data_IF_658656512700
#
_entry.id   IF_658656512700
#
_cell.length_a   1.000
_cell.length_b   1.000
_cell.length_c   1.000
_cell.angle_alpha   90.00
_cell.angle_beta   90.00
_cell.angle_gamma   90.00
#
_symmetry.space_group_name_H-M   'P 1'
#
loop_
_entity.id
_entity.type
_entity.pdbx_description
1 polymer ?
#
# COMPACT_ATOMS: atom_id res chain seq x y z
N UNK A 1 23.65 -72.80 18.83
CA UNK A 1 24.87 -72.68 19.22
C UNK A 1 25.50 -72.09 20.77
N UNK A 2 24.82 -72.80 21.70
CA UNK A 2 25.85 -74.16 22.13
C UNK A 2 26.95 -73.63 22.32
N UNK A 3 27.45 -72.99 23.74
CA UNK A 3 27.79 -74.30 24.68
C UNK A 3 28.68 -73.03 25.82
N UNK A 4 28.21 -73.44 27.66
CA UNK A 4 27.82 -74.42 28.19
C UNK A 4 29.13 -74.61 28.74
N UNK A 5 29.03 -74.89 29.99
CA UNK A 5 29.73 -75.35 31.38
C UNK A 5 30.11 -74.18 32.34
N UNK A 6 28.94 -74.93 33.53
CA UNK A 6 29.62 -75.26 34.93
C UNK A 6 29.95 -74.72 35.68
N UNK A 7 29.70 -74.35 36.50
CA UNK A 7 29.19 -74.46 38.20
C UNK A 7 30.67 -75.09 38.77
N UNK A 8 30.33 -74.78 40.13
CA UNK A 8 31.01 -74.86 41.50
C UNK A 8 31.58 -73.82 42.06
N UNK A 9 30.85 -73.58 43.20
CA UNK A 9 30.71 -73.69 44.53
C UNK A 9 31.83 -73.61 45.59
N UNK A 10 31.08 -72.04 46.41
CA UNK A 10 32.06 -72.59 47.90
C UNK A 10 33.41 -72.58 48.19
N UNK A 11 33.54 -71.96 49.57
CA UNK A 11 33.51 -71.01 50.25
C UNK A 11 34.44 -70.57 50.56
N UNK A 12 34.66 -69.19 51.45
CA UNK A 12 35.69 -68.91 52.30
C UNK A 12 35.61 -67.41 52.99
N UNK A 13 34.73 -67.32 53.91
CA UNK A 13 35.10 -66.30 54.85
C UNK A 13 36.80 -65.30 55.63
N UNK A 14 36.84 -64.64 55.06
CA UNK A 14 37.69 -63.72 56.20
C UNK A 14 38.32 -62.88 54.46
N UNK A 15 38.28 -61.41 55.38
CA UNK A 15 38.39 -60.53 56.41
C UNK A 15 38.96 -59.36 55.83
N UNK A 16 38.68 -58.21 55.84
CA UNK A 16 39.15 -57.11 56.24
C UNK A 16 40.02 -56.41 55.19
N UNK A 17 39.76 -55.29 54.50
CA UNK A 17 40.28 -54.18 54.69
C UNK A 17 39.75 -53.04 53.57
N UNK A 18 39.04 -52.20 54.22
CA UNK A 18 39.26 -50.48 52.94
C UNK A 18 39.22 -50.21 51.77
N UNK A 19 38.16 -49.63 51.02
CA UNK A 19 38.91 -48.88 49.78
C UNK A 19 37.12 -48.25 49.31
N UNK A 20 36.91 -46.96 49.95
CA UNK A 20 35.76 -45.98 49.60
C UNK A 20 34.22 -46.38 48.97
N UNK A 21 33.38 -45.87 49.10
CA UNK A 21 32.34 -45.56 48.60
C UNK A 21 32.20 -44.29 47.47
N UNK A 22 32.16 -44.32 46.35
CA UNK A 22 31.69 -42.74 46.26
C UNK A 22 30.81 -41.92 47.02
N UNK A 23 31.51 -40.71 46.80
CA UNK A 23 30.39 -39.63 47.57
C UNK A 23 29.56 -39.41 46.71
N UNK A 24 27.81 -39.71 47.57
CA UNK A 24 26.82 -39.35 47.28
C UNK A 24 26.53 -37.42 47.25
N UNK A 25 26.55 -36.90 46.39
CA UNK A 25 26.05 -35.39 46.65
C UNK A 25 24.97 -35.36 46.97
N UNK A 26 24.79 -34.10 47.93
CA UNK A 26 23.73 -33.48 48.89
C UNK A 26 22.94 -33.52 47.76
N UNK A 27 21.41 -34.02 47.70
CA UNK A 27 20.36 -33.14 47.30
C UNK A 27 20.11 -31.53 47.46
N UNK A 28 20.16 -31.17 46.83
CA UNK A 28 19.39 -29.41 46.86
C UNK A 28 17.95 -29.81 47.05
N UNK A 29 17.80 -29.14 48.15
CA UNK A 29 16.22 -29.19 48.56
C UNK A 29 14.95 -28.76 47.32
N UNK A 30 14.47 -29.83 46.75
CA UNK A 30 13.32 -29.31 45.96
C UNK A 30 12.67 -27.97 46.34
N UNK A 31 12.30 -27.35 47.71
CA UNK A 31 12.01 -26.00 47.48
C UNK A 31 12.99 -24.99 46.74
N UNK A 32 14.72 -25.49 47.00
CA UNK A 32 15.16 -24.11 45.97
C UNK A 32 15.05 -24.41 44.68
N UNK A 33 14.95 -25.27 43.81
CA UNK A 33 14.82 -25.66 41.91
C UNK A 33 13.06 -25.01 42.01
N UNK A 34 12.77 -24.47 42.92
CA UNK A 34 11.45 -24.28 42.66
C UNK A 34 11.50 -22.84 42.63
N UNK A 35 11.69 -22.10 43.64
CA UNK A 35 12.14 -20.87 43.66
C UNK A 35 13.11 -20.28 42.38
N UNK A 36 14.58 -21.08 41.89
CA UNK A 36 15.16 -20.66 41.04
C UNK A 36 14.55 -21.08 39.44
N UNK A 37 13.51 -22.03 39.67
CA UNK A 37 12.90 -22.22 38.47
C UNK A 37 11.44 -21.14 38.25
N UNK A 38 10.78 -20.74 39.46
CA UNK A 38 9.80 -19.30 39.65
C UNK A 38 10.96 -18.38 39.10
N UNK A 39 12.06 -17.78 39.56
CA UNK A 39 12.45 -16.57 39.40
C UNK A 39 13.03 -16.83 38.26
N UNK A 40 13.56 -17.61 37.29
CA UNK A 40 13.66 -17.96 36.02
C UNK A 40 12.23 -17.42 35.12
N UNK A 41 11.33 -18.10 35.30
CA UNK A 41 9.86 -17.93 34.82
C UNK A 41 9.36 -16.23 34.50
N UNK A 42 9.52 -15.52 36.13
CA UNK A 42 9.79 -14.54 36.01
C UNK A 42 10.62 -13.49 35.25
N UNK A 43 11.70 -13.50 34.95
CA UNK A 43 12.62 -13.21 33.75
C UNK A 43 12.43 -13.28 32.93
N UNK A 44 11.69 -14.38 32.28
CA UNK A 44 11.50 -14.63 30.91
C UNK A 44 9.99 -13.92 30.95
N UNK A 45 9.24 -13.71 31.54
CA UNK A 45 8.09 -12.86 31.20
C UNK A 45 8.37 -11.64 31.44
N UNK A 46 9.00 -11.05 32.16
CA UNK A 46 9.75 -9.54 32.35
C UNK A 46 10.34 -9.08 30.44
N UNK A 47 10.91 -10.46 30.15
CA UNK A 47 11.71 -10.31 28.87
C UNK A 47 10.90 -10.03 28.30
N UNK A 48 9.80 -10.54 28.06
CA UNK A 48 8.51 -10.70 26.84
C UNK A 48 7.98 -9.54 27.24
N UNK A 49 7.26 -9.07 28.51
CA UNK A 49 6.77 -7.60 28.34
C UNK A 49 7.56 -6.39 27.55
N UNK A 50 9.21 -6.53 28.37
CA UNK A 50 9.73 -5.54 27.50
C UNK A 50 9.75 -6.01 25.96
N UNK A 51 9.58 -6.96 25.72
CA UNK A 51 9.44 -6.74 23.57
C UNK A 51 8.61 -6.72 23.21
N UNK A 52 7.35 -6.63 24.26
CA UNK A 52 5.95 -6.54 23.45
C UNK A 52 6.20 -4.81 23.74
N UNK A 53 6.53 -4.74 24.80
CA UNK A 53 6.44 -2.61 25.30
C UNK A 53 7.16 -2.24 23.97
N UNK A 54 8.74 -2.75 23.71
CA UNK A 54 9.17 -2.00 22.31
C UNK A 54 8.59 -2.46 21.17
N UNK A 55 7.72 -3.49 20.82
CA UNK A 55 6.98 -3.24 19.44
C UNK A 55 5.81 -2.24 19.52
N UNK A 56 4.67 -2.34 20.23
CA UNK A 56 3.95 -1.13 20.71
C UNK A 56 4.62 0.24 20.69
N UNK A 57 5.46 0.39 21.35
CA UNK A 57 6.13 2.08 21.13
C UNK A 57 6.91 2.24 19.92
N UNK A 58 7.38 1.02 19.33
CA UNK A 58 8.00 0.83 17.94
C UNK A 58 6.88 1.61 17.07
N UNK A 59 5.48 0.96 17.11
CA UNK A 59 4.62 0.70 16.07
C UNK A 59 3.92 1.86 16.28
N UNK A 60 3.56 2.80 17.18
CA UNK A 60 2.68 3.85 17.37
C UNK A 60 3.83 4.83 16.96
N UNK A 61 5.13 4.87 17.55
CA UNK A 61 6.50 6.03 17.19
C UNK A 61 6.23 5.57 15.01
N UNK A 62 5.74 4.60 14.46
CA UNK A 62 5.62 4.61 13.03
C UNK A 62 4.68 4.88 12.44
N UNK A 63 3.25 4.36 13.45
CA UNK A 63 2.60 4.84 12.90
C UNK A 63 2.21 6.81 12.59
N UNK A 64 2.44 7.21 14.13
CA UNK A 64 2.74 8.32 14.17
C UNK A 64 3.06 9.02 12.99
N UNK A 65 4.75 8.73 12.65
CA UNK A 65 5.26 9.26 11.56
C UNK A 65 5.10 8.96 10.50
N UNK A 66 4.31 7.75 10.21
CA UNK A 66 3.39 7.36 8.70
C UNK A 66 2.12 8.61 8.71
N UNK A 67 1.90 8.48 9.14
CA UNK A 67 0.59 9.10 9.12
C UNK A 67 0.60 10.85 9.70
N UNK A 68 1.56 11.58 10.03
CA UNK A 68 2.08 12.66 10.02
C UNK A 68 2.91 13.13 8.69
N UNK A 69 2.90 12.32 7.69
CA UNK A 69 3.47 12.65 6.08
C UNK A 69 2.56 13.81 5.58
N UNK A 70 2.98 14.80 5.35
CA UNK A 70 2.22 16.12 4.46
C UNK A 70 1.75 14.74 3.38
N UNK A 71 0.59 14.93 2.77
CA UNK A 71 -0.15 14.08 1.60
C UNK A 71 0.53 15.28 0.58
N UNK A 72 0.16 14.35 -0.69
CA UNK A 72 0.94 15.44 -2.06
C UNK A 72 -0.46 16.28 -1.96
N UNK A 73 0.07 17.60 -2.35
CA UNK A 73 -0.85 19.07 -2.64
C UNK A 73 -1.53 18.74 -3.84
N UNK A 74 -2.66 19.07 -3.84
CA UNK A 74 -3.84 18.59 -4.98
C UNK A 74 -3.37 19.41 -6.05
N UNK A 75 -2.73 20.43 -6.55
CA UNK A 75 -1.84 20.54 -7.82
C UNK A 75 -0.51 20.33 -8.02
N UNK A 76 0.17 19.36 -6.92
CA UNK A 76 1.33 18.18 -7.34
C UNK A 76 0.50 16.67 -7.77
N UNK A 77 -0.66 16.18 -7.52
CA UNK A 77 -0.97 15.34 -8.08
C UNK A 77 -0.78 14.89 -9.47
N UNK A 78 -0.36 13.78 -10.01
CA UNK A 78 -0.76 13.26 -11.15
C UNK A 78 -1.41 12.38 -11.69
N UNK A 79 -1.85 11.44 -12.23
CA UNK A 79 -2.42 11.15 -13.74
C UNK A 79 -1.06 10.24 -14.35
N UNK A 80 -0.93 9.17 -14.93
CA UNK A 80 0.26 8.71 -15.80
C UNK A 80 -0.53 8.84 -16.69
N UNK A 81 -0.66 9.03 -18.19
CA UNK A 81 -1.10 8.60 -19.67
C UNK A 81 0.08 7.49 -19.89
N UNK A 82 0.10 6.44 -20.10
CA UNK A 82 0.48 5.64 -21.21
C UNK A 82 0.37 5.26 -22.49
N UNK A 83 0.89 5.78 -23.63
CA UNK A 83 0.37 5.17 -24.46
C UNK A 83 1.70 4.48 -25.52
N UNK A 84 1.34 3.47 -26.43
CA UNK A 84 2.61 2.57 -26.77
C UNK A 84 3.23 2.16 -26.57
N UNK A 85 3.50 2.01 -24.56
CA UNK A 85 4.60 1.65 -23.73
C UNK A 85 5.03 2.95 -23.60
N UNK A 86 5.12 4.20 -24.16
CA UNK A 86 5.54 5.44 -23.20
C UNK A 86 4.72 5.92 -22.57
N UNK A 87 5.22 6.21 -21.26
CA UNK A 87 4.35 7.27 -19.98
C UNK A 87 4.68 8.61 -19.67
N UNK A 88 3.80 9.56 -19.52
CA UNK A 88 3.75 10.71 -19.44
C UNK A 88 2.83 11.38 -17.91
N UNK A 89 3.31 11.76 -17.04
CA UNK A 89 2.83 12.56 -16.29
C UNK A 89 1.83 13.69 -16.08
N UNK A 90 1.24 14.03 -15.89
CA UNK A 90 -0.40 14.83 -16.22
C UNK A 90 -0.53 15.37 -15.25
N UNK A 91 -0.13 16.93 -14.97
CA UNK A 91 -0.68 18.14 -13.95
C UNK A 91 -2.31 18.13 -14.18
N UNK A 92 -2.97 18.28 -13.13
CA UNK A 92 -4.20 18.59 -13.25
C UNK A 92 -4.37 20.09 -14.50
N UNK A 93 -5.78 19.66 -14.95
CA UNK A 93 -6.17 20.89 -15.49
C UNK A 93 -6.44 22.10 -14.39
N UNK A 94 -6.83 21.96 -13.52
CA UNK A 94 -7.34 22.63 -12.22
C UNK A 94 -7.31 22.28 -10.91
N UNK A 95 -7.14 22.35 -10.08
CA UNK A 95 -6.83 22.01 -8.69
C UNK A 95 -7.39 23.19 -7.60
N UNK A 96 -8.76 23.48 -7.53
CA UNK A 96 -9.06 24.92 -6.65
C UNK A 96 -10.00 24.68 -5.67
N UNK A 97 -9.76 25.37 -4.98
CA UNK A 97 -11.26 24.75 -3.15
C UNK A 97 -12.17 25.29 -4.19
N UNK A 98 -12.98 24.38 -3.21
CA UNK A 98 -14.30 23.80 -3.63
C UNK A 98 -15.21 25.43 -4.10
N UNK A 99 -15.01 26.28 -3.12
CA UNK A 99 -15.95 27.35 -2.59
C UNK A 99 -14.93 28.65 -3.77
N UNK A 100 -13.80 28.27 -4.72
CA UNK A 100 -12.87 29.61 -5.38
C UNK A 100 -14.33 29.55 -6.85
N UNK A 101 -14.70 30.77 -6.90
CA UNK A 101 -15.53 30.78 -8.36
C UNK A 101 -14.72 31.74 -9.42
N UNK A 102 -13.53 31.82 -8.72
CA UNK A 102 -12.48 32.46 -9.93
C UNK A 102 -11.38 31.23 -10.51
N UNK A 103 -11.67 30.10 -10.17
CA UNK A 103 -11.17 28.97 -10.39
C UNK A 103 -11.55 29.16 -12.40
N UNK A 104 -9.69 29.05 -12.87
CA UNK A 104 -9.68 28.77 -14.18
C UNK A 104 -8.96 27.90 -14.37
N UNK A 105 -8.77 26.47 -14.98
CA UNK A 105 -8.18 25.85 -15.68
C UNK A 105 -6.99 26.32 -16.12
N UNK A 106 -6.21 25.80 -16.63
CA UNK A 106 -4.63 25.34 -17.35
C UNK A 106 -5.30 24.60 -18.91
N UNK A 107 -4.32 24.77 -19.74
CA UNK A 107 -4.72 24.39 -21.29
C UNK A 107 -4.66 22.72 -20.88
N UNK A 108 -5.64 21.99 -21.93
CA UNK A 108 -5.34 20.56 -21.42
C UNK A 108 -4.21 20.14 -21.76
N UNK A 109 -3.95 18.47 -21.17
CA UNK A 109 -2.25 18.09 -21.60
C UNK A 109 -2.58 17.50 -22.78
N UNK A 110 -1.64 17.53 -23.37
CA UNK A 110 -1.37 16.52 -24.98
C UNK A 110 -1.05 15.49 -24.81
N UNK A 111 -1.84 14.46 -25.33
CA UNK A 111 -0.72 13.38 -25.71
C UNK A 111 -0.68 12.35 -27.17
N UNK A 112 0.07 11.64 -27.15
CA UNK A 112 0.27 10.88 -28.76
C UNK A 112 -0.74 10.09 -29.08
N UNK A 113 -2.40 10.53 -28.98
CA UNK A 113 -3.07 9.44 -29.01
C UNK A 113 -3.98 9.23 -30.31
N UNK A 114 -3.48 8.45 -31.38
CA UNK A 114 -4.13 8.40 -32.43
C UNK A 114 -5.60 7.66 -32.40
N UNK A 115 -6.22 7.61 -33.66
CA UNK A 115 -7.69 7.49 -33.19
C UNK A 115 -7.85 6.37 -33.49
N UNK A 116 -6.95 5.29 -33.96
CA UNK A 116 -6.96 3.78 -33.69
C UNK A 116 -6.22 3.14 -32.11
N UNK A 117 -5.52 3.73 -31.83
CA UNK A 117 -5.18 3.76 -30.44
C UNK A 117 -5.34 3.80 -29.26
N UNK A 118 -4.84 3.33 -27.86
CA UNK A 118 -5.22 3.42 -26.59
C UNK A 118 -4.13 3.74 -25.84
N UNK A 119 -4.85 5.10 -24.54
CA UNK A 119 -4.06 5.79 -23.45
C UNK A 119 -4.85 4.68 -22.64
N UNK A 120 -3.02 3.90 -21.58
CA UNK A 120 -4.13 3.73 -20.23
C UNK A 120 -3.65 4.62 -19.18
N UNK A 121 -4.41 5.24 -18.44
CA UNK A 121 -4.55 6.56 -17.56
C UNK A 121 -4.38 5.76 -16.11
N UNK A 122 -3.30 5.62 -15.38
CA UNK A 122 -2.62 5.62 -13.74
C UNK A 122 -3.41 6.85 -13.02
N UNK A 123 -4.33 6.43 -12.17
CA UNK A 123 -5.06 7.44 -11.05
C UNK A 123 -4.23 7.32 -9.57
N UNK A 124 -3.65 8.25 -9.35
CA UNK A 124 -3.08 8.36 -8.43
C UNK A 124 -3.70 8.08 -6.91
N UNK A 125 -3.05 7.26 -5.96
CA UNK A 125 -3.74 6.71 -4.63
C UNK A 125 -4.68 7.80 -3.94
N UNK A 126 -4.30 8.95 -3.91
CA UNK A 126 -4.90 9.95 -3.48
C UNK A 126 -6.42 10.23 -3.76
N UNK A 127 -6.50 9.93 -5.23
CA UNK A 127 -7.86 10.17 -6.33
C UNK A 127 -8.64 8.64 -6.09
N UNK A 128 -7.91 7.40 -6.28
CA UNK A 128 -8.72 5.75 -6.34
C UNK A 128 -9.03 5.61 -4.53
N UNK A 129 -8.64 6.10 -4.05
CA UNK A 129 -9.13 5.87 -2.55
C UNK A 129 -10.35 5.77 -2.28
N UNK A 130 -10.97 7.08 -3.52
CA UNK A 130 -12.40 7.65 -2.67
C UNK A 130 -13.08 7.70 -3.97
N UNK A 131 -14.11 8.22 -4.37
CA UNK A 131 -15.42 8.37 -5.22
C UNK A 131 -14.49 9.54 -6.45
N UNK A 132 -14.68 9.40 -7.76
CA UNK A 132 -14.09 9.91 -8.46
C UNK A 132 -14.50 9.54 -10.00
N UNK A 133 -14.90 10.90 -10.76
CA UNK A 133 -15.42 10.29 -12.48
C UNK A 133 -14.48 10.53 -13.38
N UNK A 134 -14.57 10.00 -14.60
CA UNK A 134 -14.04 10.08 -15.95
C UNK A 134 -15.22 10.30 -16.89
N UNK A 135 -14.92 11.66 -17.79
CA UNK A 135 -15.77 11.94 -18.44
C UNK A 135 -15.02 11.98 -20.19
N UNK A 136 -15.48 11.53 -20.96
CA UNK A 136 -15.02 11.41 -21.98
C UNK A 136 -15.82 12.10 -23.20
N UNK A 137 -15.36 13.13 -24.24
CA UNK A 137 -15.94 13.77 -25.23
C UNK A 137 -15.51 13.64 -26.39
N UNK A 138 -16.29 13.54 -27.04
CA UNK A 138 -15.91 13.24 -28.71
C UNK A 138 -16.82 14.32 -30.07
N UNK A 139 -15.90 14.33 -30.65
CA UNK A 139 -16.18 15.16 -31.72
C UNK A 139 -18.01 15.19 -32.32
N UNK A 140 -18.49 14.36 -32.06
CA UNK A 140 -20.54 13.99 -31.80
C UNK A 140 -20.46 13.75 -30.55
N UNK A 141 -20.94 14.99 -29.71
CA UNK A 141 -21.71 14.96 -28.22
C UNK A 141 -22.69 13.50 -28.21
N UNK A 142 -23.37 13.32 -28.82
CA UNK A 142 -24.36 11.85 -28.64
C UNK A 142 -23.11 10.96 -28.39
N UNK A 143 -21.71 10.83 -28.65
CA UNK A 143 -21.19 9.84 -28.22
C UNK A 143 -20.38 10.07 -26.68
N UNK A 144 -20.74 11.17 -26.21
CA UNK A 144 -20.05 11.34 -24.64
C UNK A 144 -20.76 10.27 -23.82
N UNK A 145 -19.93 10.09 -23.00
CA UNK A 145 -19.76 8.96 -21.59
C UNK A 145 -18.89 9.80 -20.47
N UNK A 146 -19.67 9.57 -19.18
CA UNK A 146 -19.48 9.60 -17.91
C UNK A 146 -19.81 8.29 -17.19
N UNK A 147 -18.24 8.09 -16.73
CA UNK A 147 -18.13 6.98 -16.13
C UNK A 147 -17.39 6.96 -14.34
N UNK A 148 -18.58 6.62 -13.72
CA UNK A 148 -18.24 6.47 -11.81
C UNK A 148 -17.26 5.68 -11.39
N UNK A 149 -16.50 5.93 -10.31
CA UNK A 149 -16.01 4.66 -9.43
C UNK A 149 -15.88 5.41 -8.35
N UNK A 150 -16.59 3.96 -7.45
CA UNK A 150 -15.99 4.51 -5.88
C UNK A 150 -14.89 3.75 -5.71
N UNK A 151 -14.52 4.27 -4.20
CA UNK A 151 -13.54 4.02 -2.97
C UNK A 151 -12.75 2.87 -3.78
N UNK A 152 -11.28 2.65 -4.07
CA UNK A 152 -10.33 1.57 -4.69
C UNK A 152 -10.93 0.49 -5.62
N UNK A 153 -11.86 0.94 -5.67
CA UNK A 153 -12.69 0.27 -7.54
C UNK A 153 -11.79 -0.26 -8.40
N UNK A 154 -10.97 1.10 -8.80
CA UNK A 154 -9.68 1.18 -9.71
C UNK A 154 -8.99 1.95 -9.55
N UNK A 155 -7.77 1.58 -9.97
CA UNK A 155 -6.67 2.75 -10.17
C UNK A 155 -6.07 3.15 -11.73
N UNK A 156 -6.88 2.23 -12.53
CA UNK A 156 -6.58 2.49 -13.62
C UNK A 156 -7.90 2.36 -14.72
N UNK A 157 -7.69 3.49 -15.95
CA UNK A 157 -8.56 3.07 -17.00
C UNK A 157 -8.05 3.30 -18.70
N UNK A 158 -8.64 2.65 -19.47
CA UNK A 158 -8.14 2.66 -20.71
C UNK A 158 -9.12 3.42 -21.56
N UNK A 159 -8.63 4.52 -22.29
CA UNK A 159 -9.40 5.28 -23.17
C UNK A 159 -9.24 5.42 -24.70
N UNK A 160 -10.15 4.79 -25.37
CA UNK A 160 -9.75 4.79 -27.10
C UNK A 160 -9.70 6.22 -27.52
N UNK A 161 -9.19 6.55 -28.76
CA UNK A 161 -9.01 7.00 -29.50
C UNK A 161 -10.41 7.47 -30.31
N UNK A 162 -11.40 6.40 -30.58
CA UNK A 162 -12.53 7.02 -30.73
C UNK A 162 -13.96 6.30 -30.10
N UNK A 163 -15.02 6.24 -29.77
CA UNK A 163 -16.18 5.58 -29.13
C UNK A 163 -16.44 4.30 -29.34
N UNK A 164 -15.88 3.68 -30.63
CA UNK A 164 -16.01 2.39 -30.94
C UNK A 164 -14.41 2.29 -31.90
N UNK A 165 -13.99 1.84 -31.44
CA UNK A 165 -12.40 1.39 -31.84
C UNK A 165 -12.57 0.16 -33.13
N UNK A 166 -13.76 -0.81 -33.03
CA UNK A 166 -14.08 -1.70 -34.21
C UNK A 166 -14.77 -0.60 -35.38
N UNK A 167 -15.36 1.02 -35.51
CA UNK A 167 -15.63 1.23 -36.28
C UNK A 167 -14.80 2.27 -37.09
N UNK A 168 -13.93 2.63 -38.72
CA UNK A 168 -13.44 3.39 -38.75
C UNK A 168 -14.13 4.55 -38.51
N UNK A 169 -15.41 5.00 -39.22
CA UNK A 169 -16.06 6.55 -39.03
C UNK A 169 -16.93 6.45 -37.10
N UNK A 170 -16.29 6.04 -36.21
CA UNK A 170 -16.74 6.48 -35.07
C UNK A 170 -16.08 7.42 -34.37
N UNK A 171 -17.00 7.98 -33.80
CA UNK A 171 -16.79 9.38 -33.13
C UNK A 171 -15.49 9.64 -32.62
N UNK A 172 -14.74 11.05 -33.34
CA UNK A 172 -13.17 10.84 -32.41
C UNK A 172 -13.22 11.46 -30.91
N UNK A 173 -12.19 10.98 -29.97
CA UNK A 173 -12.11 11.46 -29.01
C UNK A 173 -11.34 12.97 -28.79
N UNK A 174 -11.73 13.70 -28.27
CA UNK A 174 -11.75 15.14 -28.23
C UNK A 174 -10.96 15.79 -26.90
N UNK A 175 -11.86 15.28 -25.68
CA UNK A 175 -11.41 15.46 -24.17
C UNK A 175 -11.40 14.28 -23.56
N UNK A 176 -10.69 13.63 -22.74
CA UNK A 176 -11.02 13.02 -21.37
C UNK A 176 -11.12 13.83 -20.14
N UNK A 177 -11.82 13.87 -19.13
CA UNK A 177 -11.44 14.69 -17.84
C UNK A 177 -11.65 13.47 -17.04
N UNK A 178 -11.12 13.76 -15.97
CA UNK A 178 -10.75 13.00 -14.29
C UNK A 178 -11.34 13.93 -13.46
N UNK A 179 -12.66 13.40 -12.93
CA UNK A 179 -12.67 14.55 -12.09
C UNK A 179 -12.62 13.82 -10.39
N UNK A 180 -12.31 14.62 -9.37
CA UNK A 180 -12.28 14.44 -8.07
C UNK A 180 -12.50 15.41 -6.97
N UNK A 181 -12.78 14.96 -5.84
CA UNK A 181 -12.61 16.00 -4.63
C UNK A 181 -11.45 15.33 -3.79
N UNK A 182 -10.93 16.29 -3.20
CA UNK A 182 -9.80 15.88 -2.47
C UNK A 182 -9.56 16.85 -1.43
N UNK A 183 -8.83 16.11 -0.55
CA UNK A 183 -8.68 17.41 0.43
C UNK A 183 -6.97 17.83 0.42
N UNK A 184 -7.14 18.95 0.36
CA UNK A 184 -5.76 19.80 0.53
C UNK A 184 -5.33 20.84 1.59
N UNK A 185 -4.48 21.52 2.09
CA UNK A 185 -4.20 22.46 2.33
C UNK A 185 -4.01 23.81 2.21
N UNK A 186 -5.01 24.68 2.37
CA UNK A 186 -4.91 26.61 1.92
C UNK A 186 -3.86 27.48 2.50
N UNK A 187 -3.89 28.46 1.75
CA UNK A 187 -2.84 29.73 2.27
C UNK A 187 -2.42 29.61 4.14
N UNK A 188 -3.92 29.76 4.69
CA UNK A 188 -3.95 29.83 6.10
C UNK A 188 -3.47 28.88 6.46
N UNK A 189 -3.43 27.25 6.18
CA UNK A 189 -3.13 25.92 6.55
C UNK A 189 -4.04 25.63 7.27
N UNK A 190 -5.57 25.87 6.90
CA UNK A 190 -6.47 25.11 7.09
C UNK A 190 -6.81 23.76 6.11
N UNK A 191 -7.17 22.81 6.40
CA UNK A 191 -7.94 21.70 5.67
C UNK A 191 -9.11 21.97 4.98
N UNK A 192 -9.14 22.05 3.60
CA UNK A 192 -10.00 22.65 2.57
C UNK A 192 -10.07 21.51 1.19
N UNK A 193 -11.61 21.44 0.93
CA UNK A 193 -11.69 20.82 -0.41
C UNK A 193 -11.17 20.87 -1.51
N UNK A 194 -10.79 20.41 -2.19
CA UNK A 194 -10.31 21.10 -3.44
C UNK A 194 -11.22 19.89 -4.37
N UNK A 195 -11.44 20.92 -5.46
CA UNK A 195 -12.24 20.36 -6.69
C UNK A 195 -11.15 20.43 -7.57
N UNK A 196 -10.55 18.78 -8.35
CA UNK A 196 -9.23 18.76 -9.37
C UNK A 196 -9.47 18.07 -10.17
N UNK A 197 -9.26 18.33 -11.23
CA UNK A 197 -9.77 18.34 -12.56
C UNK A 197 -8.72 17.90 -13.75
N UNK A 198 -8.40 16.77 -14.18
CA UNK A 198 -7.26 16.78 -15.62
C UNK A 198 -8.12 16.62 -16.64
N UNK A 199 -8.02 17.35 -17.30
CA UNK A 199 -8.21 17.29 -19.10
C UNK A 199 -7.09 17.04 -19.81
N UNK A 200 -7.12 16.12 -20.59
CA UNK A 200 -6.52 15.49 -21.56
C UNK A 200 -6.89 15.35 -22.73
N UNK A 201 -6.27 15.62 -23.78
CA UNK A 201 -6.48 16.13 -25.33
C UNK A 201 -5.76 14.91 -26.31
N UNK A 202 -6.01 14.23 -27.45
CA UNK A 202 -5.28 13.87 -28.39
C UNK A 202 -4.70 15.56 -29.31
N UNK A 203 -3.11 15.06 -29.18
CA UNK A 203 -2.48 16.10 -29.88
C UNK A 203 -2.43 16.55 -31.20
N UNK A 204 -3.47 15.60 -32.47
CA UNK A 204 -4.37 16.33 -33.52
C UNK A 204 -5.34 16.34 -33.63
N UNK A 205 -6.07 16.42 -32.47
CA UNK A 205 -7.48 16.99 -32.34
C UNK A 205 -7.22 19.13 -31.68
N UNK A 206 -7.91 19.42 -32.62
CA UNK A 206 -7.88 20.73 -32.29
C UNK A 206 -8.88 21.49 -31.16
N UNK A 207 -8.49 21.20 -29.71
CA UNK A 207 -9.22 22.02 -29.01
C UNK A 207 -9.50 23.18 -29.05
N UNK A 208 -10.71 23.89 -29.25
CA UNK A 208 -11.36 24.94 -29.83
C UNK A 208 -11.69 25.92 -28.39
N UNK A 209 -10.86 27.21 -28.22
CA UNK A 209 -10.55 27.70 -27.46
C UNK A 209 -11.79 27.85 -26.87
N UNK A 210 -12.95 28.32 -27.37
CA UNK A 210 -14.21 28.93 -26.94
C UNK A 210 -15.05 27.88 -25.46
N UNK A 211 -14.36 27.05 -24.85
CA UNK A 211 -14.72 26.39 -24.00
C UNK A 211 -14.43 27.30 -22.00
N UNK A 212 -13.91 28.66 -22.95
CA UNK A 212 -13.32 28.64 -21.46
C UNK A 212 -14.64 29.92 -21.22
#
# INVERSE_FOLDING_TARGET
MVSAGSEDQRDDVTGDRAGDPAGAAPATSRKQRRRKAQRRQLRVMAVIAVLVVVVVVGAIGFQRWWDSRPGTPPRDLRVTATVGGESRDIAPYSACPLDDADCHGDAPARIPLGPDDSATLSIPGEVSDHDWSMLTIYDDPAANREQYFTADQTDSVTVAGRADSAKADSPRLTVVEIHSLVVGTDDAGAETPYAVVWSIAPEDVPVSADAS
#
